data_IF_263499066392
#
_entry.id   IF_263499066392
#
_cell.length_a   1.000
_cell.length_b   1.000
_cell.length_c   1.000
_cell.angle_alpha   90.00
_cell.angle_beta   90.00
_cell.angle_gamma   90.00
#
_symmetry.space_group_name_H-M   'P 1'
#
loop_
_entity.id
_entity.type
_entity.pdbx_description
1 polymer ?
#
# COMPACT_ATOMS: atom_id res chain seq x y z
N UNK A 1 -17.92 -49.62 -14.70
CA UNK A 1 -17.92 -47.69 -14.35
C UNK A 1 -17.82 -47.75 -13.25
N UNK A 2 -15.89 -47.69 -12.73
CA UNK A 2 -15.91 -46.88 -11.61
C UNK A 2 -16.51 -45.70 -10.62
N UNK A 3 -17.38 -45.95 -10.42
CA UNK A 3 -17.96 -44.50 -9.22
C UNK A 3 -16.39 -44.18 -8.81
N UNK A 4 -16.14 -42.97 -9.43
CA UNK A 4 -14.68 -41.86 -8.84
C UNK A 4 -15.60 -41.43 -7.37
N UNK A 5 -15.50 -41.63 -5.78
CA UNK A 5 -15.60 -40.50 -4.92
C UNK A 5 -15.04 -39.23 -5.10
N UNK A 6 -16.09 -38.13 -5.16
CA UNK A 6 -15.38 -36.58 -5.42
C UNK A 6 -15.11 -36.47 -3.58
N UNK A 7 -13.91 -35.72 -3.50
CA UNK A 7 -13.54 -35.55 -2.13
C UNK A 7 -13.63 -34.58 -1.76
N UNK A 8 -13.63 -34.31 -0.51
CA UNK A 8 -13.94 -33.11 0.22
C UNK A 8 -13.64 -31.49 0.01
N UNK A 9 -12.31 -32.02 -0.74
CA UNK A 9 -11.23 -30.86 -1.51
C UNK A 9 -11.38 -30.58 -2.96
N UNK A 10 -11.75 -31.67 -3.57
CA UNK A 10 -12.62 -31.20 -4.72
C UNK A 10 -13.68 -30.57 -4.53
N UNK A 11 -14.67 -31.21 -3.46
CA UNK A 11 -16.20 -30.35 -3.18
C UNK A 11 -15.86 -28.72 -2.72
N UNK A 12 -14.80 -28.79 -1.91
CA UNK A 12 -14.93 -27.10 -1.38
C UNK A 12 -14.33 -26.50 -2.52
N UNK A 13 -13.39 -26.74 -3.58
CA UNK A 13 -12.98 -25.81 -4.75
C UNK A 13 -14.31 -26.06 -5.90
N UNK A 14 -14.44 -26.44 -6.36
CA UNK A 14 -16.28 -26.63 -6.84
C UNK A 14 -17.30 -25.29 -6.08
N UNK A 15 -17.38 -25.26 -4.95
CA UNK A 15 -18.40 -24.56 -3.93
C UNK A 15 -17.23 -22.98 -3.64
N UNK A 16 -15.91 -22.97 -3.82
CA UNK A 16 -15.68 -21.80 -3.65
C UNK A 16 -15.84 -21.07 -5.56
N UNK A 17 -15.95 -21.52 -6.26
CA UNK A 17 -15.57 -21.64 -7.76
C UNK A 17 -16.98 -21.33 -7.65
N UNK A 18 -18.11 -22.07 -7.70
CA UNK A 18 -19.82 -21.30 -7.91
C UNK A 18 -20.16 -20.16 -7.38
N UNK A 19 -19.65 -20.61 -6.24
CA UNK A 19 -20.00 -19.03 -5.27
C UNK A 19 -19.39 -17.35 -5.72
N UNK A 20 -17.95 -17.97 -6.49
CA UNK A 20 -17.52 -16.56 -7.28
C UNK A 20 -18.14 -16.37 -8.34
N UNK A 21 -18.52 -17.68 -9.16
CA UNK A 21 -19.47 -16.87 -10.67
C UNK A 21 -20.51 -16.58 -9.93
N UNK A 22 -21.15 -16.97 -9.44
CA UNK A 22 -22.50 -16.28 -8.74
C UNK A 22 -22.41 -15.11 -8.66
N UNK A 23 -21.59 -14.68 -7.15
CA UNK A 23 -21.87 -13.47 -6.99
C UNK A 23 -21.58 -12.43 -7.88
N UNK A 24 -20.09 -12.59 -9.22
CA UNK A 24 -19.82 -11.96 -10.70
C UNK A 24 -21.05 -11.81 -11.15
N UNK A 25 -22.38 -12.33 -11.27
CA UNK A 25 -23.60 -12.32 -12.26
C UNK A 25 -23.29 -13.32 -13.33
N UNK A 26 -22.51 -14.04 -13.38
CA UNK A 26 -21.97 -14.55 -14.47
C UNK A 26 -23.72 -15.71 -14.34
N UNK A 27 -23.63 -15.85 -15.81
CA UNK A 27 -24.62 -16.87 -16.64
C UNK A 27 -24.01 -18.21 -16.34
N UNK A 28 -24.56 -19.76 -15.88
CA UNK A 28 -23.86 -21.08 -15.47
C UNK A 28 -23.08 -21.50 -16.61
N UNK A 29 -22.66 -20.63 -17.51
CA UNK A 29 -21.98 -21.13 -18.56
C UNK A 29 -20.36 -21.56 -18.23
N UNK A 30 -19.71 -20.43 -17.45
CA UNK A 30 -18.16 -20.76 -17.14
C UNK A 30 -17.84 -22.01 -16.15
N UNK A 31 -18.48 -22.75 -15.62
CA UNK A 31 -18.47 -23.61 -14.47
C UNK A 31 -17.97 -25.15 -16.13
N UNK A 32 -17.69 -25.32 -17.28
CA UNK A 32 -17.14 -26.44 -17.26
C UNK A 32 -16.02 -25.87 -18.36
N UNK A 33 -15.24 -26.54 -16.87
CA UNK A 33 -13.66 -26.39 -17.28
C UNK A 33 -13.40 -27.83 -16.27
N UNK A 34 -13.85 -29.00 -15.85
CA UNK A 34 -13.53 -29.93 -15.75
C UNK A 34 -14.40 -31.29 -15.79
N UNK A 35 -15.69 -30.80 -16.37
CA UNK A 35 -16.52 -32.35 -16.74
C UNK A 35 -16.33 -32.23 -18.81
N UNK A 36 -15.37 -32.42 -19.59
CA UNK A 36 -15.43 -33.05 -20.63
C UNK A 36 -16.74 -33.98 -21.05
N UNK A 37 -17.92 -34.00 -20.86
CA UNK A 37 -18.92 -34.53 -21.88
C UNK A 37 -19.99 -33.64 -21.77
N UNK A 38 -20.39 -33.55 -23.31
CA UNK A 38 -21.67 -33.32 -23.95
C UNK A 38 -22.94 -32.50 -22.87
N UNK A 39 -23.21 -31.44 -23.11
CA UNK A 39 -24.53 -31.20 -23.65
C UNK A 39 -24.86 -30.37 -24.57
N UNK A 40 -25.32 -30.15 -25.54
CA UNK A 40 -25.74 -28.96 -26.68
C UNK A 40 -26.75 -28.28 -26.39
N UNK A 41 -26.45 -26.87 -26.92
CA UNK A 41 -27.37 -25.98 -26.84
C UNK A 41 -26.54 -24.66 -27.78
N UNK A 42 -27.06 -24.61 -28.75
CA UNK A 42 -27.04 -23.35 -29.68
C UNK A 42 -27.20 -21.99 -29.07
N UNK A 43 -25.85 -21.09 -28.33
CA UNK A 43 -25.27 -20.03 -28.88
C UNK A 43 -24.32 -20.39 -29.33
N UNK A 44 -23.55 -19.65 -30.06
CA UNK A 44 -22.26 -19.17 -30.90
C UNK A 44 -22.16 -18.46 -30.14
N UNK A 45 -21.08 -19.04 -29.35
CA UNK A 45 -20.27 -18.41 -28.44
C UNK A 45 -19.06 -17.56 -28.82
N UNK A 46 -19.49 -16.26 -28.29
CA UNK A 46 -18.17 -14.75 -28.85
C UNK A 46 -17.09 -15.54 -28.98
N UNK A 47 -16.49 -15.63 -30.29
CA UNK A 47 -15.01 -15.55 -30.29
C UNK A 47 -14.02 -14.94 -28.75
N UNK A 48 -13.92 -15.25 -28.09
CA UNK A 48 -12.98 -14.53 -27.50
C UNK A 48 -11.33 -14.64 -27.02
N UNK A 49 -10.18 -13.77 -26.76
CA UNK A 49 -9.58 -13.43 -26.76
C UNK A 49 -8.65 -13.50 -25.60
N UNK A 50 -7.69 -14.11 -24.63
CA UNK A 50 -7.13 -14.17 -23.42
C UNK A 50 -6.16 -13.34 -23.00
N UNK A 51 -6.12 -12.46 -22.72
CA UNK A 51 -4.81 -11.11 -21.84
C UNK A 51 -3.95 -11.49 -20.72
N UNK A 52 -3.01 -11.49 -20.31
CA UNK A 52 -2.58 -11.30 -18.55
C UNK A 52 -2.45 -10.00 -18.56
N UNK A 53 -2.97 -9.14 -17.25
CA UNK A 53 -2.94 -7.79 -17.14
C UNK A 53 -2.61 -7.85 -15.34
N UNK A 54 -2.08 -6.72 -14.69
CA UNK A 54 -2.63 -6.33 -13.36
C UNK A 54 -3.92 -6.05 -13.49
N UNK A 55 -4.17 -5.62 -12.14
CA UNK A 55 -5.26 -5.29 -11.75
C UNK A 55 -5.32 -4.09 -11.44
N UNK A 56 -6.63 -2.83 -12.15
CA UNK A 56 -6.66 -1.34 -12.05
C UNK A 56 -6.20 -1.03 -10.30
N UNK A 57 -6.57 -1.34 -9.48
CA UNK A 57 -6.72 -0.90 -8.18
C UNK A 57 -5.52 -0.76 -7.01
N UNK A 58 -5.36 -1.72 -6.36
CA UNK A 58 -4.53 -1.59 -5.07
C UNK A 58 -3.27 -1.94 -5.41
N UNK A 59 -2.28 -1.59 -4.57
CA UNK A 59 -0.76 -2.48 -4.73
C UNK A 59 -0.39 -3.49 -4.63
N UNK A 60 -1.25 -4.38 -4.04
CA UNK A 60 -1.13 -5.83 -4.22
C UNK A 60 -0.51 -6.13 -5.49
N UNK A 61 -0.95 -5.57 -6.60
CA UNK A 61 -0.34 -6.17 -7.58
C UNK A 61 -1.34 -7.69 -8.57
N UNK A 62 -2.02 -8.00 -8.07
CA UNK A 62 -2.42 -9.19 -8.45
C UNK A 62 -2.58 -9.25 -9.96
N UNK A 63 -2.41 -10.41 -10.36
CA UNK A 63 -2.51 -10.92 -12.15
C UNK A 63 -3.35 -11.32 -12.22
N UNK A 64 -4.33 -10.79 -13.61
CA UNK A 64 -5.73 -10.96 -13.82
C UNK A 64 -5.20 -11.73 -15.33
N UNK A 65 -6.68 -12.33 -15.59
CA UNK A 65 -6.71 -12.87 -16.98
C UNK A 65 -8.08 -12.00 -17.69
N UNK A 66 -7.89 -11.37 -18.30
CA UNK A 66 -9.04 -10.67 -19.02
C UNK A 66 -9.22 -11.52 -20.31
N UNK A 67 -10.70 -11.90 -20.29
CA UNK A 67 -11.55 -12.45 -21.71
C UNK A 67 -11.97 -11.33 -22.66
N UNK A 68 -11.22 -11.08 -24.02
CA UNK A 68 -11.97 -9.37 -25.04
C UNK A 68 -13.07 -10.68 -25.85
N UNK A 69 -13.90 -10.13 -26.06
CA UNK A 69 -14.49 -10.25 -27.47
C UNK A 69 -13.97 -9.66 -28.72
N UNK A 70 -13.56 -10.70 -29.19
CA UNK A 70 -12.96 -10.07 -30.48
C UNK A 70 -13.95 -9.24 -31.45
N UNK A 71 -15.15 -9.80 -31.53
CA UNK A 71 -15.94 -8.74 -33.06
C UNK A 71 -16.49 -7.70 -32.05
N UNK A 72 -16.68 -7.70 -30.68
CA UNK A 72 -16.68 -6.52 -30.33
C UNK A 72 -15.94 -5.23 -29.78
N UNK A 73 -14.87 -6.25 -29.88
CA UNK A 73 -13.62 -5.46 -28.72
C UNK A 73 -13.96 -5.20 -27.11
N UNK A 74 -14.69 -5.89 -26.70
CA UNK A 74 -15.13 -5.49 -25.19
C UNK A 74 -14.20 -6.71 -24.41
N UNK A 75 -14.04 -5.80 -23.08
CA UNK A 75 -13.73 -6.66 -21.88
C UNK A 75 -14.99 -7.45 -21.36
N UNK A 76 -15.31 -8.62 -21.30
CA UNK A 76 -16.52 -9.56 -21.29
C UNK A 76 -16.23 -10.19 -19.63
N UNK A 77 -14.96 -10.64 -19.16
CA UNK A 77 -14.48 -11.40 -18.03
C UNK A 77 -13.02 -10.96 -17.73
N UNK A 78 -12.82 -11.21 -16.20
CA UNK A 78 -11.77 -10.78 -15.67
C UNK A 78 -11.79 -11.88 -14.30
N UNK A 79 -10.58 -13.09 -14.85
CA UNK A 79 -10.70 -13.26 -13.45
C UNK A 79 -8.90 -13.43 -12.95
N UNK A 80 -8.88 -14.07 -11.75
CA UNK A 80 -7.69 -14.16 -11.19
C UNK A 80 -6.54 -14.92 -11.82
N UNK A 81 -5.17 -14.61 -12.28
CA UNK A 81 -4.20 -15.48 -13.07
C UNK A 81 -3.29 -16.40 -12.00
N UNK A 82 -3.54 -17.31 -12.51
CA UNK A 82 -3.27 -18.78 -11.24
C UNK A 82 -1.46 -18.72 -11.13
N UNK A 83 -0.95 -18.38 -12.76
CA UNK A 83 0.44 -17.87 -12.23
C UNK A 83 1.16 -16.97 -11.31
N UNK A 84 0.27 -16.26 -10.77
CA UNK A 84 0.41 -14.61 -10.67
C UNK A 84 1.01 -15.05 -9.12
N UNK A 85 2.72 -14.39 -8.86
CA UNK A 85 2.86 -15.12 -7.57
C UNK A 85 2.62 -13.84 -6.66
N UNK A 86 2.16 -12.89 -6.81
CA UNK A 86 1.27 -11.97 -5.17
C UNK A 86 -0.60 -12.66 -5.42
N UNK A 87 -1.11 -13.04 -6.09
CA UNK A 87 -2.78 -13.48 -5.55
C UNK A 87 -2.82 -15.35 -6.05
N UNK A 88 -2.18 -15.87 -6.67
CA UNK A 88 -2.60 -17.11 -6.83
C UNK A 88 -3.70 -17.62 -7.28
N UNK A 89 -4.22 -16.66 -8.15
CA UNK A 89 -5.07 -17.07 -8.89
C UNK A 89 -6.50 -16.54 -8.54
N UNK A 90 -6.44 -15.85 -6.82
CA UNK A 90 -7.47 -14.99 -6.39
C UNK A 90 -7.82 -13.75 -6.50
N UNK A 91 -8.81 -12.91 -6.61
CA UNK A 91 -9.46 -11.57 -6.52
C UNK A 91 -10.53 -11.19 -5.42
N UNK A 92 -9.88 -9.78 -4.90
CA UNK A 92 -11.14 -9.57 -4.51
C UNK A 92 -12.15 -8.48 -5.06
N UNK A 93 -13.54 -8.38 -4.08
CA UNK A 93 -14.49 -8.13 -5.10
C UNK A 93 -14.31 -7.24 -6.07
N UNK A 94 -13.49 -5.87 -5.63
CA UNK A 94 -12.96 -5.14 -6.88
C UNK A 94 -12.07 -5.26 -8.41
N UNK A 95 -11.62 -6.18 -8.10
CA UNK A 95 -10.68 -7.22 -9.05
C UNK A 95 -11.75 -8.41 -10.21
N UNK A 96 -12.77 -8.85 -9.26
CA UNK A 96 -13.84 -9.43 -9.90
C UNK A 96 -14.63 -8.61 -10.91
N UNK A 97 -14.89 -7.23 -10.41
CA UNK A 97 -15.71 -6.20 -10.66
C UNK A 97 -14.66 -5.85 -12.14
N UNK A 98 -13.44 -5.53 -12.59
CA UNK A 98 -12.65 -5.05 -13.08
C UNK A 98 -13.44 -4.95 -14.72
N UNK A 99 -14.25 -5.55 -15.25
CA UNK A 99 -14.91 -5.42 -16.83
C UNK A 99 -15.29 -4.65 -16.84
N UNK A 100 -16.43 -4.10 -15.94
CA UNK A 100 -17.29 -3.14 -15.31
C UNK A 100 -17.17 -1.99 -15.35
N UNK A 101 -15.72 -1.54 -14.98
CA UNK A 101 -15.55 -0.08 -14.13
C UNK A 101 -15.07 1.09 -15.73
N UNK A 102 -15.17 -0.06 -17.14
CA UNK A 102 -14.62 0.42 -18.59
C UNK A 102 -15.97 1.13 -19.11
N UNK A 103 -17.36 0.68 -18.25
CA UNK A 103 -18.52 0.32 -19.27
C UNK A 103 -19.50 1.54 -18.83
N UNK A 104 -19.53 2.22 -17.72
CA UNK A 104 -20.27 3.28 -17.27
C UNK A 104 -21.02 4.58 -18.50
N UNK A 105 -22.34 4.72 -17.81
CA UNK A 105 -22.76 5.20 -19.29
C UNK A 105 -22.43 6.60 -19.44
N UNK A 106 -22.19 6.94 -18.62
CA UNK A 106 -21.70 8.56 -18.28
C UNK A 106 -19.72 8.73 -18.81
N UNK A 107 -19.47 7.79 -19.63
CA UNK A 107 -17.54 7.74 -20.12
C UNK A 107 -17.94 8.89 -20.68
N UNK A 108 -16.46 9.97 -20.39
CA UNK A 108 -16.33 10.71 -21.50
C UNK A 108 -15.84 10.29 -22.65
N UNK A 109 -16.44 10.67 -23.81
CA UNK A 109 -16.23 10.51 -25.16
C UNK A 109 -15.38 11.81 -25.78
N UNK A 110 -15.79 12.78 -25.33
CA UNK A 110 -15.10 13.95 -26.27
C UNK A 110 -14.93 15.15 -24.93
N UNK A 111 -13.59 15.77 -25.77
CA UNK A 111 -13.11 16.90 -25.00
C UNK A 111 -14.55 17.94 -24.62
N UNK A 112 -14.60 18.41 -23.33
CA UNK A 112 -15.10 19.58 -22.78
C UNK A 112 -14.57 20.50 -22.21
N UNK A 113 -14.88 21.65 -22.73
CA UNK A 113 -14.46 23.46 -23.16
C UNK A 113 -15.70 24.23 -22.25
N UNK A 114 -15.01 24.71 -21.27
CA UNK A 114 -16.02 26.08 -20.51
C UNK A 114 -15.49 26.98 -21.25
N UNK A 115 -16.50 27.90 -22.16
CA UNK A 115 -16.13 29.12 -23.16
C UNK A 115 -16.90 29.98 -22.33
N UNK A 116 -17.69 30.39 -21.15
CA UNK A 116 -18.10 31.53 -20.15
C UNK A 116 -17.07 31.23 -18.67
N UNK A 117 -16.39 32.29 -18.92
CA UNK A 117 -15.98 32.56 -17.38
C UNK A 117 -16.76 32.76 -16.10
N UNK A 118 -17.79 33.74 -16.44
CA UNK A 118 -18.82 33.42 -15.08
C UNK A 118 -19.40 32.17 -14.98
N UNK A 119 -19.26 30.93 -15.46
CA UNK A 119 -19.76 29.52 -14.87
C UNK A 119 -18.46 28.74 -13.79
N UNK A 120 -17.40 29.32 -13.93
CA UNK A 120 -16.28 28.81 -12.84
C UNK A 120 -16.59 28.30 -11.68
N UNK A 121 -16.49 26.74 -11.78
CA UNK A 121 -16.73 26.48 -10.54
C UNK A 121 -18.01 25.62 -10.43
N UNK A 122 -19.10 26.14 -11.71
CA UNK A 122 -20.36 25.49 -11.65
C UNK A 122 -20.26 24.14 -12.23
N UNK A 123 -21.25 23.32 -11.94
CA UNK A 123 -21.78 22.14 -13.11
C UNK A 123 -22.09 22.40 -14.39
N UNK A 124 -22.48 23.66 -14.38
CA UNK A 124 -23.06 24.01 -15.97
C UNK A 124 -21.95 24.68 -16.72
N UNK A 125 -21.93 25.16 -17.95
CA UNK A 125 -21.43 25.45 -18.46
C UNK A 125 -19.92 24.92 -19.85
N UNK A 126 -19.98 23.51 -19.51
CA UNK A 126 -18.93 22.94 -20.26
C UNK A 126 -19.80 22.69 -21.79
N UNK A 127 -19.15 22.79 -22.74
CA UNK A 127 -19.73 22.40 -24.15
C UNK A 127 -18.59 21.23 -24.90
N UNK A 128 -19.19 20.62 -25.83
CA UNK A 128 -18.22 19.26 -26.17
C UNK A 128 -17.34 20.42 -27.29
N UNK A 129 -16.31 20.33 -27.48
CA UNK A 129 -14.77 20.45 -28.25
C UNK A 129 -14.21 19.24 -29.10
N UNK A 130 -13.75 19.92 -29.91
CA UNK A 130 -12.77 19.11 -30.79
C UNK A 130 -11.68 18.43 -30.05
N UNK A 131 -10.54 17.28 -29.96
CA UNK A 131 -9.40 17.42 -29.71
C UNK A 131 -8.46 18.34 -30.33
N UNK A 132 -8.21 19.08 -31.36
CA UNK A 132 -7.65 20.44 -31.89
C UNK A 132 -7.83 21.37 -31.01
N UNK A 133 -9.20 22.10 -30.82
CA UNK A 133 -9.45 23.08 -29.94
C UNK A 133 -9.05 22.99 -28.90
N UNK A 134 -9.24 21.94 -28.17
CA UNK A 134 -8.98 21.51 -27.27
C UNK A 134 -7.33 21.01 -26.85
N UNK A 135 -6.94 21.00 -27.49
CA UNK A 135 -4.90 20.42 -27.16
C UNK A 135 -4.60 22.32 -27.30
N UNK A 136 -5.21 23.06 -28.42
CA UNK A 136 -4.86 24.50 -29.09
C UNK A 136 -4.84 25.16 -27.54
N UNK A 137 -5.71 25.10 -27.27
CA UNK A 137 -6.75 26.33 -25.56
C UNK A 137 -5.71 25.49 -24.55
N UNK A 138 -5.58 24.31 -24.78
CA UNK A 138 -4.21 24.14 -22.88
C UNK A 138 -3.46 24.67 -23.66
N UNK A 139 -2.65 24.90 -24.71
CA UNK A 139 -1.40 24.50 -25.48
C UNK A 139 -0.80 26.38 -25.18
N UNK A 140 -1.85 27.23 -25.97
CA UNK A 140 -1.55 28.55 -25.66
C UNK A 140 -1.93 28.89 -24.68
N UNK A 141 -2.69 28.63 -23.70
CA UNK A 141 -2.38 28.68 -21.84
C UNK A 141 -1.37 28.64 -21.17
N UNK A 142 -1.15 27.18 -21.77
CA UNK A 142 0.48 26.90 -21.01
C UNK A 142 1.88 27.62 -21.01
N UNK A 143 1.33 28.06 -23.36
CA UNK A 143 2.52 28.78 -23.80
C UNK A 143 2.65 30.26 -22.84
N UNK A 144 1.23 30.93 -22.68
CA UNK A 144 0.64 32.39 -21.92
C UNK A 144 1.76 32.14 -21.10
N UNK A 145 1.50 31.26 -19.84
CA UNK A 145 1.47 31.32 -18.23
C UNK A 145 2.72 31.04 -18.02
N UNK A 146 3.85 30.19 -18.99
CA UNK A 146 5.37 29.64 -19.08
C UNK A 146 5.66 30.71 -19.63
N UNK A 147 5.42 31.46 -20.42
CA UNK A 147 6.22 32.64 -20.77
C UNK A 147 6.74 34.12 -19.53
N UNK A 148 5.68 33.69 -18.79
CA UNK A 148 4.88 35.10 -17.74
C UNK A 148 5.69 34.13 -16.49
N UNK A 149 5.45 32.88 -16.14
CA UNK A 149 6.52 32.93 -15.22
C UNK A 149 6.47 31.20 -14.85
N UNK A 150 7.41 30.54 -15.04
CA UNK A 150 7.85 28.76 -14.92
C UNK A 150 7.21 27.84 -13.87
N UNK A 151 7.24 29.02 -13.08
CA UNK A 151 6.22 28.47 -11.52
C UNK A 151 4.93 28.89 -11.78
N UNK A 152 4.25 29.65 -12.53
CA UNK A 152 2.85 29.60 -12.54
C UNK A 152 2.18 28.62 -13.40
N UNK A 153 2.57 27.67 -13.82
CA UNK A 153 2.51 25.43 -14.33
C UNK A 153 2.58 25.03 -13.27
N UNK A 154 1.65 24.09 -13.30
CA UNK A 154 1.44 22.98 -12.45
C UNK A 154 0.80 21.73 -12.88
N UNK A 155 1.57 20.24 -12.74
CA UNK A 155 1.24 19.24 -12.86
C UNK A 155 0.41 18.08 -12.12
N UNK A 156 -0.43 17.68 -11.83
CA UNK A 156 -0.96 16.74 -10.53
C UNK A 156 -0.98 15.65 -11.19
N UNK A 157 0.01 14.86 -11.17
CA UNK A 157 -0.09 13.73 -11.54
C UNK A 157 -0.37 12.30 -10.80
N UNK A 158 -0.48 11.11 -11.22
CA UNK A 158 -1.30 9.99 -10.73
C UNK A 158 0.21 9.00 -10.22
N UNK A 159 0.10 8.10 -9.43
CA UNK A 159 0.57 6.74 -9.26
C UNK A 159 -0.41 5.74 -9.69
N UNK A 160 -1.26 5.99 -10.72
CA UNK A 160 -2.02 4.79 -11.38
C UNK A 160 -1.52 5.34 -12.94
N UNK A 161 -1.15 5.82 -13.39
CA UNK A 161 -0.24 6.26 -14.38
C UNK A 161 0.30 4.69 -15.01
N UNK A 162 0.48 3.94 -15.88
CA UNK A 162 1.10 3.50 -16.63
C UNK A 162 2.75 4.12 -16.50
N UNK A 163 4.23 3.17 -16.38
CA UNK A 163 5.35 3.91 -16.25
C UNK A 163 5.97 4.42 -17.25
N UNK A 164 5.51 4.50 -18.46
CA UNK A 164 5.94 5.18 -19.71
C UNK A 164 5.04 6.17 -19.41
N UNK A 165 3.56 6.55 -19.23
CA UNK A 165 3.10 8.13 -19.42
C UNK A 165 3.97 8.54 -18.16
N UNK A 166 3.93 7.87 -17.35
CA UNK A 166 4.74 8.78 -15.89
C UNK A 166 6.50 9.59 -16.67
N UNK A 167 7.13 8.35 -17.34
CA UNK A 167 8.01 9.01 -17.91
C UNK A 167 8.09 10.16 -18.94
N UNK A 168 7.85 10.06 -19.45
CA UNK A 168 7.13 10.85 -20.40
C UNK A 168 6.90 12.20 -20.41
N UNK A 169 5.73 12.51 -19.23
CA UNK A 169 5.23 13.35 -18.28
C UNK A 169 6.21 14.10 -17.93
N UNK A 170 6.57 13.52 -16.56
CA UNK A 170 8.59 13.96 -16.51
C UNK A 170 9.31 14.80 -17.35
N UNK A 171 9.52 13.59 -18.18
CA UNK A 171 10.20 14.63 -19.54
C UNK A 171 10.09 15.88 -19.99
N UNK A 172 8.39 15.64 -20.33
CA UNK A 172 8.20 16.80 -20.70
C UNK A 172 8.02 18.25 -19.77
N UNK A 173 7.18 17.95 -18.62
CA UNK A 173 7.62 18.82 -17.97
C UNK A 173 8.83 19.42 -17.78
N UNK A 174 9.91 18.56 -16.76
CA UNK A 174 11.23 18.77 -16.03
C UNK A 174 12.14 19.12 -17.32
N UNK A 175 12.02 18.65 -18.49
CA UNK A 175 13.27 19.15 -19.71
C UNK A 175 12.78 19.61 -20.83
N UNK A 176 11.29 19.90 -21.22
CA UNK A 176 10.83 20.16 -22.16
C UNK A 176 10.59 21.77 -21.43
N UNK A 177 9.68 21.54 -20.27
CA UNK A 177 9.27 23.05 -19.63
C UNK A 177 9.96 23.71 -18.66
N UNK A 178 11.03 23.07 -18.36
CA UNK A 178 11.94 23.44 -17.11
C UNK A 178 11.52 23.65 -15.56
N UNK A 179 10.07 22.58 -15.55
CA UNK A 179 9.54 23.52 -14.20
C UNK A 179 9.82 21.89 -13.85
N UNK A 180 9.72 22.20 -11.75
CA UNK A 180 9.48 20.91 -10.76
C UNK A 180 7.90 21.11 -10.44
N UNK A 181 7.62 22.04 -10.67
CA UNK A 181 5.91 22.03 -10.89
C UNK A 181 5.45 20.67 -11.26
N UNK A 182 5.37 19.64 -10.72
CA UNK A 182 5.14 18.43 -10.61
C UNK A 182 4.90 17.75 -9.73
N UNK A 183 3.74 17.41 -9.21
CA UNK A 183 3.38 16.42 -8.16
C UNK A 183 2.51 15.23 -8.35
N UNK A 184 2.37 13.89 -7.60
CA UNK A 184 1.37 13.15 -7.57
C UNK A 184 0.61 12.93 -6.79
N UNK A 185 -0.52 12.39 -6.91
CA UNK A 185 -1.31 12.07 -5.90
C UNK A 185 -0.67 11.16 -4.66
N UNK A 186 0.19 10.54 -5.05
CA UNK A 186 1.31 9.80 -4.50
C UNK A 186 1.83 10.44 -3.07
N UNK A 187 1.94 11.73 -3.81
CA UNK A 187 2.46 12.57 -2.25
C UNK A 187 2.19 12.55 -1.09
N UNK A 188 0.23 12.08 -1.21
CA UNK A 188 -0.72 12.26 0.10
C UNK A 188 -0.55 10.49 0.34
N UNK A 189 0.09 10.07 -0.27
CA UNK A 189 0.52 8.07 0.03
C UNK A 189 1.99 7.66 0.61
N UNK A 190 2.52 7.84 -0.04
CA UNK A 190 4.20 7.14 -0.15
C UNK A 190 5.14 8.33 0.55
N UNK A 191 4.21 9.19 0.49
CA UNK A 191 5.92 10.54 0.43
C UNK A 191 6.36 9.93 2.03
N UNK A 192 5.86 10.11 3.27
CA UNK A 192 6.35 9.88 4.44
C UNK A 192 7.52 8.66 4.27
N UNK A 193 6.76 7.55 3.94
CA UNK A 193 7.51 6.28 3.89
C UNK A 193 9.48 6.16 2.73
N UNK A 194 8.85 7.02 1.35
CA UNK A 194 10.02 6.82 0.87
C UNK A 194 11.02 7.99 1.29
N UNK A 195 11.00 8.85 2.05
CA UNK A 195 11.45 10.12 2.38
C UNK A 195 12.55 9.18 3.92
N UNK A 196 11.25 7.99 4.62
CA UNK A 196 12.33 7.72 5.75
C UNK A 196 12.97 6.61 4.54
N UNK A 197 12.71 5.64 3.95
CA UNK A 197 13.54 4.84 3.04
C UNK A 197 14.99 5.15 2.72
N UNK A 198 14.52 6.82 1.68
CA UNK A 198 16.02 7.23 1.64
C UNK A 198 16.71 8.16 2.72
N UNK A 199 16.47 8.26 4.43
CA UNK A 199 16.70 8.49 4.96
C UNK A 199 17.90 7.37 5.83
N UNK A 200 17.02 6.22 5.72
CA UNK A 200 17.94 4.90 6.18
C UNK A 200 18.45 4.12 5.55
N UNK A 201 18.14 3.93 3.94
CA UNK A 201 18.89 3.11 3.31
C UNK A 201 19.34 3.67 2.02
N UNK A 202 19.19 4.84 1.95
CA UNK A 202 19.54 5.51 0.59
C UNK A 202 19.44 5.73 -0.87
N UNK A 203 18.10 4.55 -0.35
CA UNK A 203 17.31 3.74 -1.52
C UNK A 203 16.23 3.96 -1.37
N UNK A 204 15.11 3.32 -2.31
CA UNK A 204 13.73 2.99 -2.09
C UNK A 204 13.44 2.00 -1.95
N UNK A 205 11.94 2.03 -1.52
CA UNK A 205 11.19 0.63 -1.66
C UNK A 205 11.73 -0.29 -0.35
N UNK A 206 10.94 -1.68 -0.67
CA UNK A 206 11.29 -2.07 0.73
C UNK A 206 12.47 -3.65 0.11
N UNK A 207 12.93 -3.73 1.13
CA UNK A 207 14.20 -5.00 0.85
C UNK A 207 13.33 -6.32 0.90
N UNK A 208 12.40 -6.69 1.38
CA UNK A 208 11.65 -7.93 1.15
C UNK A 208 11.01 -8.32 0.13
N UNK A 209 9.87 -9.23 0.21
CA UNK A 209 8.91 -9.71 -0.99
C UNK A 209 7.49 -10.08 -0.21
N UNK A 210 6.77 -10.25 -1.14
CA UNK A 210 5.57 -10.99 -0.48
C UNK A 210 5.62 -12.29 -0.08
N UNK A 211 6.98 -12.98 -0.80
CA UNK A 211 7.20 -14.21 -0.10
C UNK A 211 7.20 -14.34 1.19
N UNK A 212 8.06 -13.42 1.68
CA UNK A 212 7.94 -13.35 3.22
C UNK A 212 6.69 -13.37 3.77
N UNK A 213 5.52 -13.51 3.93
CA UNK A 213 4.08 -13.53 4.23
C UNK A 213 4.30 -15.29 4.74
N UNK A 214 4.88 -16.36 3.82
CA UNK A 214 4.48 -18.01 3.83
C UNK A 214 5.79 -18.48 5.20
N UNK A 215 6.93 -17.35 4.95
CA UNK A 215 8.11 -17.53 6.14
C UNK A 215 7.96 -16.66 7.70
N UNK A 216 6.96 -16.19 7.89
CA UNK A 216 6.56 -15.14 9.02
C UNK A 216 6.12 -15.71 10.01
N UNK A 217 6.70 -15.67 11.20
CA UNK A 217 5.91 -16.22 12.59
C UNK A 217 4.99 -14.77 13.54
N UNK A 218 5.54 -13.92 13.36
CA UNK A 218 4.52 -13.10 13.70
C UNK A 218 4.48 -11.49 12.82
N UNK A 219 3.45 -11.72 12.39
CA UNK A 219 2.70 -10.59 11.78
C UNK A 219 2.22 -9.02 13.30
N UNK A 220 3.01 -8.37 12.34
CA UNK A 220 2.53 -6.41 13.64
C UNK A 220 2.03 -5.65 11.91
N UNK A 221 0.78 -5.79 12.21
CA UNK A 221 -0.17 -4.39 11.43
C UNK A 221 -0.05 -3.22 12.11
N UNK A 222 0.33 -1.93 11.80
CA UNK A 222 1.00 -0.71 11.84
C UNK A 222 -0.34 0.03 11.50
N UNK A 223 -1.32 0.25 11.69
CA UNK A 223 -2.39 1.03 11.00
C UNK A 223 -2.84 0.49 9.67
N UNK A 224 -2.43 -0.63 9.90
CA UNK A 224 -2.95 -0.97 8.28
C UNK A 224 -4.50 -2.30 8.16
N UNK A 225 -5.65 -1.34 7.58
CA UNK A 225 -6.35 -2.24 7.61
C UNK A 225 -6.50 -3.03 6.33
N UNK A 226 -5.52 -3.66 5.96
CA UNK A 226 -5.30 -4.98 5.03
C UNK A 226 -6.32 -5.77 4.54
N UNK A 227 -7.09 -6.40 5.60
CA UNK A 227 -8.57 -7.29 4.89
C UNK A 227 -9.56 -6.21 4.62
N UNK A 228 -9.18 -4.84 3.65
CA UNK A 228 -10.22 -4.16 3.11
C UNK A 228 -9.57 -3.16 1.57
N UNK A 229 -8.01 -3.12 2.34
CA UNK A 229 -6.92 -2.04 1.30
C UNK A 229 -6.07 -3.18 0.76
N UNK A 230 -5.84 -4.19 1.39
CA UNK A 230 -4.48 -5.23 0.57
C UNK A 230 -5.26 -6.82 0.89
N UNK A 231 -6.85 -7.26 0.47
CA UNK A 231 -7.23 -8.31 0.34
C UNK A 231 -6.57 -9.20 0.14
N UNK A 232 -6.13 -9.30 -0.90
CA UNK A 232 -5.17 -10.42 -1.55
C UNK A 232 -3.60 -10.92 -0.78
N UNK A 233 -3.10 -10.00 -0.04
CA UNK A 233 -1.73 -9.83 0.85
C UNK A 233 -2.64 -10.06 2.25
N UNK A 234 -3.76 -9.75 2.38
CA UNK A 234 -4.57 -9.97 4.01
C UNK A 234 -4.67 -11.36 3.78
N UNK A 235 -5.25 -12.15 2.69
CA UNK A 235 -5.29 -14.05 2.44
C UNK A 235 -4.67 -14.51 2.60
N UNK A 236 -3.13 -14.11 2.33
CA UNK A 236 -1.94 -14.54 2.18
C UNK A 236 -1.75 -15.03 4.04
N UNK A 237 -1.63 -13.74 5.01
CA UNK A 237 -1.54 -13.85 5.84
C UNK A 237 -2.28 -14.81 6.61
N UNK A 238 -3.66 -14.27 7.03
CA UNK A 238 -4.70 -15.28 7.39
C UNK A 238 -4.16 -16.76 7.10
N UNK A 239 -4.15 -17.07 5.92
CA UNK A 239 -3.73 -18.50 4.93
C UNK A 239 -2.14 -19.47 6.54
N UNK A 240 -1.35 -18.24 6.11
CA UNK A 240 -0.01 -18.62 6.87
C UNK A 240 -0.61 -18.50 8.44
N UNK A 241 -1.46 -18.18 8.90
CA UNK A 241 -1.79 -17.79 10.63
C UNK A 241 -2.55 -19.24 10.59
N UNK A 242 -3.62 -19.74 9.46
CA UNK A 242 -4.30 -20.61 10.05
C UNK A 242 -3.42 -22.33 9.75
N UNK A 243 -2.04 -21.86 9.05
CA UNK A 243 -1.33 -23.32 8.68
C UNK A 243 -0.60 -24.06 10.04
N UNK A 244 -0.38 -22.33 10.75
CA UNK A 244 -0.05 -22.76 12.02
C UNK A 244 -0.44 -22.40 13.01
N UNK A 245 -0.77 -23.01 14.25
CA UNK A 245 -1.14 -22.05 15.34
C UNK A 245 -0.03 -21.42 16.42
N UNK A 246 1.41 -21.43 15.89
CA UNK A 246 2.68 -20.66 16.76
C UNK A 246 2.33 -19.10 16.14
N UNK A 247 2.26 -18.85 14.63
CA UNK A 247 1.90 -18.01 14.28
C UNK A 247 0.78 -17.09 15.29
N UNK A 248 1.42 -16.05 15.55
CA UNK A 248 1.14 -14.73 16.09
C UNK A 248 0.30 -13.42 14.85
N UNK A 249 -0.70 -12.76 15.54
CA UNK A 249 -0.45 -11.52 14.27
C UNK A 249 -1.27 -10.21 15.63
N UNK A 250 -0.65 -9.05 15.75
CA UNK A 250 -0.97 -8.68 16.57
C UNK A 250 -0.94 -6.88 15.40
N UNK A 251 -2.01 -6.65 15.78
CA UNK A 251 -2.91 -5.41 14.93
C UNK A 251 -3.51 -4.33 15.97
N UNK A 252 -2.54 -3.32 15.60
CA UNK A 252 -2.75 -2.11 16.01
C UNK A 252 -3.38 -0.71 15.69
N UNK A 253 -4.03 -0.27 15.49
CA UNK A 253 -4.92 0.72 15.29
C UNK A 253 -5.63 1.83 16.21
N UNK A 254 -6.10 2.84 15.40
CA UNK A 254 -7.16 3.37 16.28
C UNK A 254 -8.33 3.34 16.44
N UNK A 255 -8.72 1.99 15.20
CA UNK A 255 -10.49 1.48 15.63
C UNK A 255 -10.32 0.24 15.27
N UNK A 256 -11.02 -0.75 15.42
CA UNK A 256 -11.38 -2.28 15.13
C UNK A 256 -11.69 -2.26 13.82
N UNK A 257 -11.12 -3.47 12.84
CA UNK A 257 -11.67 -3.10 11.42
C UNK A 257 -11.56 -5.22 11.17
N UNK A 258 -11.88 -4.99 10.35
CA UNK A 258 -11.84 -6.60 9.47
C UNK A 258 -10.62 -7.37 9.58
N UNK A 259 -9.25 -6.55 9.63
CA UNK A 259 -7.81 -6.69 10.45
C UNK A 259 -8.01 -7.68 11.44
N UNK A 260 -8.57 -6.52 12.41
CA UNK A 260 -8.34 -7.53 13.51
C UNK A 260 -9.30 -8.41 13.93
N UNK A 261 -10.32 -9.09 12.99
CA UNK A 261 -10.97 -10.14 13.73
C UNK A 261 -9.67 -11.54 13.43
N UNK A 262 -8.74 -11.31 13.02
CA UNK A 262 -7.80 -12.70 12.63
C UNK A 262 -6.93 -12.41 13.65
N UNK A 263 -6.90 -11.15 14.21
CA UNK A 263 -5.18 -10.54 15.18
C UNK A 263 -5.86 -11.23 16.71
N UNK A 264 -3.98 -12.02 17.09
CA UNK A 264 -4.26 -12.65 18.39
C UNK A 264 -4.17 -11.35 19.61
N UNK A 265 -3.79 -10.53 19.33
CA UNK A 265 -3.83 -9.35 19.94
C UNK A 265 -4.52 -8.12 19.27
N UNK A 266 -5.22 -7.46 19.55
CA UNK A 266 -5.39 -5.79 19.16
C UNK A 266 -5.12 -4.81 20.15
N UNK A 267 -4.19 -3.85 19.63
CA UNK A 267 -3.96 -2.75 20.54
C UNK A 267 -4.74 -1.29 20.10
N UNK A 268 -5.72 -0.53 20.33
CA UNK A 268 -6.34 -0.10 20.03
C UNK A 268 -5.80 1.49 20.85
N UNK A 269 -5.23 2.03 20.42
CA UNK A 269 -4.37 3.19 20.67
C UNK A 269 -5.02 4.92 20.30
N UNK A 270 -4.53 5.30 20.67
CA UNK A 270 -5.08 7.12 20.82
C UNK A 270 -4.37 7.50 19.43
N UNK A 271 -4.93 8.40 18.75
CA UNK A 271 -4.28 8.86 16.99
C UNK A 271 -3.14 9.68 17.79
N UNK A 272 -1.70 9.16 17.00
CA UNK A 272 -0.62 9.77 17.34
C UNK A 272 0.56 9.20 18.07
N UNK A 273 -0.17 7.96 18.68
CA UNK A 273 0.48 7.93 19.75
C UNK A 273 1.36 6.44 19.71
N UNK A 274 1.52 6.04 18.49
CA UNK A 274 1.68 4.77 18.02
C UNK A 274 3.17 4.89 18.11
N UNK A 275 4.02 5.88 17.71
CA UNK A 275 5.55 6.69 18.40
C UNK A 275 6.03 6.68 19.84
N UNK A 276 5.04 6.50 20.53
CA UNK A 276 5.76 6.45 21.62
C UNK A 276 5.60 4.98 22.13
N UNK A 277 4.66 4.00 21.65
CA UNK A 277 4.39 2.44 21.77
C UNK A 277 5.95 1.79 20.77
N UNK A 278 6.34 2.11 19.92
CA UNK A 278 7.45 2.00 19.17
C UNK A 278 8.79 2.42 19.65
N UNK A 279 8.93 3.64 20.82
CA UNK A 279 10.02 3.92 21.37
C UNK A 279 10.10 2.98 22.30
N UNK A 280 8.86 3.09 23.27
CA UNK A 280 8.48 1.77 24.34
C UNK A 280 9.41 0.36 24.24
N UNK A 281 8.91 -0.29 23.45
CA UNK A 281 9.32 -1.19 23.03
C UNK A 281 10.97 -0.94 22.04
N UNK A 282 11.61 -0.35 21.46
CA UNK A 282 12.89 -0.05 21.34
C UNK A 282 13.71 0.19 22.66
N UNK A 283 13.01 1.14 23.44
CA UNK A 283 13.29 1.20 25.41
C UNK A 283 13.65 -0.18 26.03
N UNK A 284 12.82 -1.33 25.59
CA UNK A 284 12.77 -2.71 26.33
C UNK A 284 13.47 -3.28 25.79
N UNK A 285 14.21 -3.23 24.44
CA UNK A 285 14.62 -4.43 23.90
C UNK A 285 16.14 -3.87 24.35
N UNK A 286 16.96 -2.47 23.98
CA UNK A 286 18.00 -1.76 24.31
C UNK A 286 17.95 -1.95 26.15
N UNK A 287 17.19 -1.98 27.24
CA UNK A 287 17.36 -2.05 28.70
C UNK A 287 17.69 -3.49 29.04
N UNK A 288 16.74 -4.64 28.42
CA UNK A 288 16.97 -5.64 28.76
C UNK A 288 18.05 -6.41 27.70
N UNK A 289 18.63 -6.07 26.94
CA UNK A 289 19.83 -6.54 26.26
C UNK A 289 19.76 -7.55 25.58
N UNK A 290 18.34 -6.86 24.56
CA UNK A 290 17.72 -7.77 23.36
C UNK A 290 17.74 -7.37 22.29
N UNK A 291 18.93 -6.81 21.87
CA UNK A 291 19.45 -6.24 20.52
C UNK A 291 20.73 -7.29 20.26
N UNK A 292 20.57 -7.03 18.70
CA UNK A 292 21.66 -8.51 18.34
C UNK A 292 22.92 -6.81 17.91
N UNK A 293 23.81 -7.28 19.21
CA UNK A 293 24.42 -6.55 19.18
C UNK A 293 25.98 -6.61 17.95
N UNK A 294 25.92 -7.47 17.31
CA UNK A 294 26.92 -8.20 16.28
C UNK A 294 25.77 -7.52 14.73
N UNK A 295 24.68 -7.17 14.92
CA UNK A 295 24.37 -7.23 13.66
C UNK A 295 24.23 -5.21 13.67
N UNK A 296 23.87 -4.78 14.64
CA UNK A 296 24.34 -3.18 14.92
C UNK A 296 25.52 -2.62 14.37
N UNK A 297 26.90 -3.42 15.25
CA UNK A 297 28.29 -3.15 15.22
C UNK A 297 28.35 -3.01 13.70
N UNK A 298 27.73 -4.13 12.81
CA UNK A 298 28.29 -3.96 11.28
C UNK A 298 27.82 -3.23 10.08
N UNK A 299 26.32 -2.67 10.87
CA UNK A 299 25.44 -2.49 9.87
C UNK A 299 24.59 -1.07 10.26
N UNK A 300 24.72 -1.00 11.42
CA UNK A 300 24.06 -0.09 12.03
C UNK A 300 25.13 1.63 12.30
N UNK A 301 24.29 2.70 11.83
CA UNK A 301 24.90 3.77 12.33
C UNK A 301 23.77 4.72 13.23
N UNK A 302 23.76 5.07 14.29
CA UNK A 302 22.97 5.98 14.96
C UNK A 302 22.76 7.82 14.36
N UNK A 303 21.76 8.38 14.29
CA UNK A 303 21.28 9.49 14.44
C UNK A 303 20.56 9.98 14.91
N UNK A 304 20.02 11.18 15.07
CA UNK A 304 19.34 12.62 15.92
C UNK A 304 18.80 13.47 14.74
N UNK A 305 17.23 13.35 14.21
CA UNK A 305 16.93 14.51 13.60
C UNK A 305 16.53 15.68 14.51
N UNK A 306 16.20 16.61 14.14
CA UNK A 306 15.85 18.05 14.81
C UNK A 306 14.46 17.84 14.65
N UNK A 307 13.89 18.06 16.39
CA UNK A 307 12.38 18.06 17.14
C UNK A 307 11.97 19.45 17.20
N UNK A 308 11.00 19.19 17.78
CA UNK A 308 10.14 20.33 17.68
C UNK A 308 9.12 21.07 16.54
N UNK A 309 9.52 20.11 15.15
CA UNK A 309 9.01 20.58 14.37
C UNK A 309 7.99 20.71 13.84
N UNK A 310 6.44 21.88 15.10
CA UNK A 310 5.53 22.18 15.05
C UNK A 310 4.47 21.52 13.74
N UNK A 311 3.36 21.93 13.42
CA UNK A 311 2.83 21.52 12.31
C UNK A 311 2.49 22.88 11.66
N UNK A 312 2.80 21.84 10.36
CA UNK A 312 2.31 23.05 8.97
C UNK A 312 0.95 23.32 8.45
N UNK A 313 -0.20 22.90 9.37
CA UNK A 313 -1.46 24.32 9.25
C UNK A 313 -1.61 25.30 9.98
N UNK A 314 -0.49 25.65 11.07
CA UNK A 314 -1.09 26.15 12.10
C UNK A 314 0.45 27.61 12.11
N UNK A 315 1.64 27.44 11.45
CA UNK A 315 2.34 28.34 11.52
C UNK A 315 3.53 28.63 10.33
N UNK A 316 2.67 27.96 9.13
CA UNK A 316 3.72 27.96 7.85
C UNK A 316 5.10 27.23 8.24
N UNK A 317 5.08 26.47 9.21
CA UNK A 317 6.05 25.47 8.95
C UNK A 317 7.51 25.54 8.50
N UNK A 318 7.46 25.88 7.20
CA UNK A 318 8.86 25.69 6.18
C UNK A 318 9.50 26.90 6.32
N UNK A 319 8.93 28.36 6.84
CA UNK A 319 9.10 29.49 7.13
C UNK A 319 9.94 29.77 8.20
N UNK A 320 9.63 29.03 9.10
CA UNK A 320 10.20 28.81 10.52
C UNK A 320 11.46 28.76 10.64
N UNK A 321 12.76 29.16 11.67
CA UNK A 321 14.12 28.73 11.67
C UNK A 321 13.89 27.66 12.15
N UNK A 322 13.36 26.76 12.70
CA UNK A 322 13.13 25.34 12.98
C UNK A 322 12.99 24.53 12.04
N UNK A 323 11.79 24.55 11.34
CA UNK A 323 11.58 24.51 9.78
C UNK A 323 11.85 24.07 8.78
N UNK A 324 13.27 25.30 8.60
CA UNK A 324 14.01 25.29 7.88
C UNK A 324 15.13 24.19 8.22
N UNK A 325 15.48 24.32 9.31
CA UNK A 325 16.54 23.22 9.60
C UNK A 325 15.87 21.69 9.78
N UNK A 326 14.41 21.41 9.65
CA UNK A 326 13.55 20.18 9.56
C UNK A 326 14.42 18.66 9.38
N UNK A 327 15.74 19.01 8.11
CA UNK A 327 16.12 17.81 7.54
C UNK A 327 17.60 17.83 8.11
N UNK A 328 18.18 18.74 8.92
CA UNK A 328 19.15 18.35 10.20
C UNK A 328 19.15 16.77 10.49
N UNK A 329 20.16 15.86 10.80
CA UNK A 329 20.73 15.44 11.00
C UNK A 329 22.03 15.16 12.02
N UNK A 330 22.64 14.58 13.49
CA UNK A 330 23.16 14.44 13.92
C UNK A 330 23.32 12.70 13.96
N UNK A 331 25.03 13.02 14.03
CA UNK A 331 25.50 11.20 14.23
C UNK A 331 25.73 11.38 16.08
N UNK A 332 24.65 10.13 16.61
CA UNK A 332 25.10 9.72 17.49
C UNK A 332 26.17 8.71 17.93
N UNK A 333 26.18 8.34 19.21
CA UNK A 333 26.68 7.10 19.65
C UNK A 333 25.24 6.22 19.82
N UNK A 334 25.44 4.61 20.26
CA UNK A 334 24.56 3.53 20.52
C UNK A 334 23.96 4.26 21.73
N UNK A 335 24.65 4.50 23.03
CA UNK A 335 24.67 5.13 24.32
C UNK A 335 23.50 6.11 24.39
N UNK A 336 24.10 7.56 23.80
CA UNK A 336 23.06 8.28 23.56
C UNK A 336 21.99 8.02 23.09
N UNK A 337 21.62 6.82 22.06
CA UNK A 337 20.12 6.79 21.53
C UNK A 337 19.21 5.98 22.61
N UNK A 338 20.49 4.95 23.39
CA UNK A 338 19.36 4.61 24.95
C UNK A 338 18.98 5.66 25.78
N UNK A 339 19.83 6.93 26.07
CA UNK A 339 19.57 7.40 26.48
C UNK A 339 18.04 8.54 25.86
N UNK A 340 18.17 8.83 24.99
CA UNK A 340 16.93 9.31 24.65
C UNK A 340 15.69 8.35 24.35
N UNK A 341 15.89 7.09 24.97
CA UNK A 341 14.66 6.26 24.89
C UNK A 341 13.84 6.00 26.39
N UNK A 342 14.90 6.64 27.08
CA UNK A 342 14.40 6.29 28.65
C UNK A 342 13.22 6.66 29.02
N UNK A 343 13.01 8.19 28.59
CA UNK A 343 11.72 8.43 29.06
C UNK A 343 10.63 7.78 28.57
N UNK A 344 10.62 6.85 27.08
CA UNK A 344 9.88 6.35 26.94
C UNK A 344 9.53 4.54 27.74
N UNK A 345 9.54 4.56 28.65
CA UNK A 345 9.19 3.25 29.78
C UNK A 345 7.74 2.84 29.42
N UNK A 346 7.50 1.67 28.96
CA UNK A 346 6.38 0.66 29.34
C UNK A 346 5.09 1.54 29.30
N UNK A 347 5.34 1.73 31.10
CA UNK A 347 4.44 2.31 31.40
C UNK A 347 3.83 4.02 31.09
N UNK A 348 4.87 4.87 30.64
CA UNK A 348 4.81 5.78 30.34
C UNK A 348 4.52 5.46 28.54
N UNK A 349 4.52 4.89 28.19
CA UNK A 349 3.74 4.44 26.66
C UNK A 349 2.23 4.12 26.87
N UNK A 350 2.03 3.42 27.58
CA UNK A 350 0.77 2.92 28.05
C UNK A 350 -0.03 4.05 28.69
N UNK A 351 0.31 4.90 29.07
CA UNK A 351 -0.22 6.28 29.62
C UNK A 351 -0.71 7.09 28.45
N UNK A 352 0.05 7.58 27.40
CA UNK A 352 0.25 8.33 26.07
C UNK A 352 -0.66 7.71 25.06
N UNK A 353 -0.75 6.47 25.05
CA UNK A 353 -1.37 5.79 24.26
C UNK A 353 -2.76 4.89 24.67
N UNK A 354 -2.81 4.67 25.61
CA UNK A 354 -3.75 3.95 26.39
C UNK A 354 -3.76 2.52 26.23
N UNK A 355 -2.52 1.87 25.51
CA UNK A 355 -2.79 0.57 25.07
C UNK A 355 -2.21 0.22 26.75
N UNK A 356 -2.09 -1.55 27.33
CA UNK A 356 -2.19 -1.52 27.96
C UNK A 356 -0.48 -1.94 28.23
N UNK A 357 0.24 -1.94 29.43
CA UNK A 357 1.45 -2.48 30.01
C UNK A 357 2.08 -3.37 29.10
N UNK A 358 1.00 -4.81 29.65
CA UNK A 358 0.68 -5.79 29.37
C UNK A 358 0.86 -6.27 28.07
N UNK A 359 0.26 -5.73 27.10
CA UNK A 359 0.15 -5.67 25.53
C UNK A 359 1.22 -4.93 24.87
N UNK A 360 1.75 -4.04 25.00
CA UNK A 360 3.08 -2.94 24.74
C UNK A 360 4.24 -4.34 25.23
N UNK A 361 4.32 -4.84 26.18
CA UNK A 361 5.41 -5.54 26.98
C UNK A 361 5.22 -6.94 25.79
N UNK A 362 3.93 -7.67 25.54
CA UNK A 362 4.00 -8.89 25.17
C UNK A 362 4.06 -8.85 23.26
N UNK A 363 4.11 -7.65 22.62
CA UNK A 363 4.77 -7.04 21.67
C UNK A 363 6.42 -7.04 21.28
N UNK A 364 6.81 -6.49 22.49
CA UNK A 364 8.23 -6.15 22.83
C UNK A 364 8.90 -7.44 22.80
N UNK A 365 8.44 -8.53 23.81
CA UNK A 365 8.53 -9.88 23.88
C UNK A 365 9.02 -10.62 22.78
N UNK A 366 7.87 -10.36 21.81
CA UNK A 366 7.83 -11.17 20.24
C UNK A 366 9.55 -10.68 19.84
N UNK A 367 9.89 -9.57 19.70
CA UNK A 367 10.43 -8.47 18.97
C UNK A 367 12.27 -8.47 19.80
N UNK A 368 11.83 -9.07 20.75
CA UNK A 368 13.45 -9.40 21.69
C UNK A 368 13.86 -11.25 21.34
N UNK A 369 12.50 -12.13 20.97
CA UNK A 369 13.17 -13.33 20.53
C UNK A 369 13.50 -13.76 19.50
N UNK A 370 15.45 -14.22 19.42
CA UNK A 370 15.84 -14.06 17.97
C UNK A 370 15.63 -14.76 17.78
N UNK A 371 14.33 -16.06 17.83
CA UNK A 371 13.74 -17.46 16.92
C UNK A 371 12.74 -16.87 15.92
N UNK A 372 12.60 -15.75 16.23
CA UNK A 372 11.11 -15.17 15.93
C UNK A 372 11.18 -14.35 14.72
N UNK A 373 10.57 -15.06 13.69
CA UNK A 373 10.46 -13.66 11.93
C UNK A 373 9.66 -12.77 12.25
N UNK A 374 9.42 -12.04 11.65
CA UNK A 374 8.74 -10.75 12.24
C UNK A 374 8.47 -10.20 11.00
N UNK A 375 7.48 -9.91 10.67
CA UNK A 375 7.25 -8.88 9.34
C UNK A 375 5.56 -7.78 9.87
N UNK A 376 6.20 -6.90 9.98
CA UNK A 376 5.31 -5.16 10.08
C UNK A 376 5.62 -4.87 8.68
N UNK A 377 3.85 -4.55 8.82
CA UNK A 377 3.31 -4.06 7.58
C UNK A 377 2.44 -2.83 8.06
N UNK A 378 2.29 -1.64 7.45
CA UNK A 378 2.02 -0.33 7.33
C UNK A 378 1.75 0.10 6.55
N UNK A 379 0.06 0.87 6.46
CA UNK A 379 -0.09 2.03 5.35
C UNK A 379 -0.56 2.97 5.84
N UNK A 380 -1.82 3.74 5.21
CA UNK A 380 -1.69 4.82 5.77
C UNK A 380 -1.79 5.51 7.22
N UNK A 381 -1.69 4.68 7.96
CA UNK A 381 -2.12 4.93 9.50
C UNK A 381 -0.67 5.48 9.90
N UNK A 382 0.47 5.11 9.03
CA UNK A 382 1.77 5.49 9.51
C UNK A 382 2.31 6.25 8.70
N UNK A 383 1.24 6.69 7.41
CA UNK A 383 1.94 7.63 6.61
C UNK A 383 1.50 8.91 6.37
N UNK A 384 0.10 8.44 6.45
CA UNK A 384 -0.75 9.95 6.26
C UNK A 384 -0.25 10.23 7.97
N UNK A 385 0.18 10.83 8.61
CA UNK A 385 0.52 11.34 9.88
C UNK A 385 1.76 12.66 9.74
N UNK A 386 1.19 13.41 10.64
CA UNK A 386 2.08 14.61 10.98
C UNK A 386 3.04 14.50 11.28
N UNK A 387 3.84 13.15 11.53
CA UNK A 387 5.39 12.61 11.83
C UNK A 387 5.55 11.07 11.35
N UNK A 388 4.88 10.91 10.58
CA UNK A 388 4.89 9.87 9.56
C UNK A 388 6.20 9.55 9.07
N UNK A 389 7.26 10.18 8.87
CA UNK A 389 8.63 9.97 8.44
C UNK A 389 9.21 8.90 9.87
N UNK A 390 8.91 9.65 11.06
CA UNK A 390 9.43 9.63 12.56
C UNK A 390 8.74 8.49 12.78
N UNK A 391 7.81 7.39 12.17
CA UNK A 391 7.06 6.65 12.71
C UNK A 391 7.79 5.10 12.14
N UNK A 392 8.01 5.80 10.52
CA UNK A 392 8.55 4.92 9.71
C UNK A 392 10.02 4.62 10.29
N UNK A 393 10.78 5.46 10.70
CA UNK A 393 12.00 5.16 11.03
C UNK A 393 11.65 4.26 12.61
N UNK A 394 11.00 4.76 13.37
CA UNK A 394 10.76 3.76 14.22
C UNK A 394 10.45 2.19 14.30
N UNK A 395 9.47 1.76 13.49
CA UNK A 395 9.29 0.58 12.74
C UNK A 395 10.54 0.13 12.38
N UNK A 396 11.50 0.72 11.51
CA UNK A 396 12.68 0.35 11.35
C UNK A 396 13.52 0.39 12.02
N UNK A 397 14.28 0.98 13.12
CA UNK A 397 15.11 0.99 14.22
C UNK A 397 14.44 -0.38 14.95
N UNK A 398 13.29 -0.55 15.38
CA UNK A 398 12.84 -1.82 15.79
C UNK A 398 13.75 -3.31 15.22
N UNK A 399 13.50 -3.29 14.12
CA UNK A 399 13.89 -4.72 13.37
C UNK A 399 15.53 -4.47 12.78
N UNK A 400 16.08 -3.21 12.82
CA UNK A 400 17.65 -2.91 12.68
C UNK A 400 17.98 -2.75 14.10
N UNK A 401 17.90 -3.01 15.23
CA UNK A 401 17.83 -3.14 16.54
C UNK A 401 18.08 -4.58 16.44
N UNK A 402 17.27 -5.52 16.29
CA UNK A 402 16.65 -7.33 16.41
C UNK A 402 17.69 -7.99 15.02
N UNK A 403 18.17 -7.15 14.18
CA UNK A 403 18.89 -7.73 12.90
C UNK A 403 17.99 -8.62 11.91
N UNK A 404 16.43 -8.13 12.38
CA UNK A 404 15.23 -8.86 11.62
C UNK A 404 14.49 -8.56 10.29
N UNK A 405 15.76 -8.27 9.15
CA UNK A 405 15.36 -7.34 8.18
C UNK A 405 16.33 -8.08 7.07
N UNK A 406 15.86 -7.78 5.69
CA UNK A 406 16.21 -8.62 4.33
C UNK A 406 16.98 -10.03 4.64
N UNK A 407 15.74 -10.86 5.29
CA UNK A 407 15.71 -11.99 5.28
C UNK A 407 14.26 -12.65 5.01
N UNK A 408 14.13 -14.02 4.94
CA UNK A 408 13.01 -14.67 4.59
C UNK A 408 11.78 -14.62 5.98
N UNK A 409 10.85 -13.95 6.00
CA UNK A 409 9.81 -13.64 6.88
C UNK A 409 10.21 -12.96 7.58
N UNK A 410 11.18 -11.98 7.62
CA UNK A 410 11.76 -10.93 8.24
C UNK A 410 11.72 -9.55 7.96
N UNK A 411 10.95 -8.43 8.31
CA UNK A 411 11.15 -7.35 7.59
C UNK A 411 10.18 -6.38 8.10
N UNK A 412 10.43 -5.17 8.09
CA UNK A 412 9.56 -3.84 8.06
C UNK A 412 9.04 -3.73 6.14
N UNK A 413 8.38 -4.08 6.06
CA UNK A 413 6.99 -3.83 4.70
C UNK A 413 6.46 -3.20 4.45
N UNK A 414 6.60 -1.99 3.86
CA UNK A 414 5.76 -0.51 3.66
C UNK A 414 5.11 -0.73 2.43
N UNK A 415 3.60 -0.74 3.08
CA UNK A 415 2.55 -1.13 1.54
C UNK A 415 2.29 -0.13 1.17
N UNK A 416 2.31 -0.31 -0.36
CA UNK A 416 1.83 0.92 -1.36
C UNK A 416 0.42 0.52 -1.37
N UNK A 417 -0.45 2.13 -2.02
CA UNK A 417 -1.70 1.65 -1.72
C UNK A 417 -1.74 1.78 -3.53
N UNK A 418 -1.29 2.66 -4.32
CA UNK A 418 -1.94 2.61 -6.04
C UNK A 418 -1.25 1.49 -6.66
N UNK A 419 -1.59 1.18 -8.04
CA UNK A 419 -0.91 -0.08 -8.63
C UNK A 419 0.27 0.40 -9.16
N UNK A 420 1.17 1.92 -9.36
CA UNK A 420 1.66 2.33 -9.97
C UNK A 420 2.33 3.43 -8.94
N UNK A 421 2.18 3.37 -7.36
CA UNK A 421 2.53 4.81 -6.75
C UNK A 421 4.15 5.21 -6.86
N UNK A 422 4.82 4.12 -6.89
CA UNK A 422 6.44 4.53 -6.71
C UNK A 422 7.18 4.56 -8.08
#
# INVERSE_FOLDING_TARGET
MVKKEVSRRDFVKATAVTLAVAAAGGTMATAVGCTNQGAGGGSSKAETKTFTSVCRFCGCGCGVLCEVDVANNKLVSVTGDPDNESNKGLNCVKGYYLAKVLYGDDRLTKPLIRKDKSTKGTKDGLTEATWEEAIDLVASKLKEQWKADKKAIAFWASGQQPIVEGYLLAKFWKAGLLSNMIDPNARLCMASAVVAFMNVFGTDEPAGSYSDIEETDVFVTWGANMAEAHPMLYSRVVARKLADSKVKHYDLGTITTRTSVSADKVLIFRPGSDNAIACAIANYLVTNNKVDTDFIAKNVIFQQGTENLSNPYEDNYDASPIGQTGGAVKVITFDEYKARLAEYTLEKAAEISGVSVSDIRALADEFADPAKKILSLWTMGVNQHNRGVWMNHNIYNLHLLTGKIAKPGCGPFSLTGQPTAC
#
